data_IF_847550320106
#
_entry.id   IF_847550320106
#
_cell.length_a   1.000
_cell.length_b   1.000
_cell.length_c   1.000
_cell.angle_alpha   90.00
_cell.angle_beta   90.00
_cell.angle_gamma   90.00
#
_symmetry.space_group_name_H-M   'P 1'
#
loop_
_entity.id
_entity.type
_entity.pdbx_description
1 polymer ?
#
# COMPACT_ATOMS: atom_id res chain seq x y z
N UNK A 1 -33.52 -10.82 4.17
CA UNK A 1 -34.17 -9.86 3.24
C UNK A 1 -32.79 -9.23 2.29
N UNK A 2 -32.24 -8.52 3.17
CA UNK A 2 -31.12 -8.10 2.35
C UNK A 2 -29.30 -8.58 1.79
N UNK A 3 -29.55 -9.86 1.98
CA UNK A 3 -28.75 -10.74 1.43
C UNK A 3 -29.22 -10.37 -0.51
N UNK A 4 -30.32 -11.35 -0.69
CA UNK A 4 -31.02 -11.69 -1.38
C UNK A 4 -31.03 -11.01 -2.68
N UNK A 5 -31.40 -9.12 -1.76
CA UNK A 5 -30.94 -8.08 -2.83
C UNK A 5 -29.40 -7.62 -3.43
N UNK A 6 -28.53 -8.28 -2.43
CA UNK A 6 -27.09 -7.83 -3.02
C UNK A 6 -26.54 -9.04 -3.97
N UNK A 7 -27.16 -10.24 -3.62
CA UNK A 7 -26.53 -11.30 -4.56
C UNK A 7 -27.77 -10.93 -6.07
N UNK A 8 -28.89 -10.23 -5.99
CA UNK A 8 -29.99 -10.25 -7.29
C UNK A 8 -29.25 -8.80 -7.81
N UNK A 9 -28.45 -7.91 -7.28
CA UNK A 9 -27.54 -6.70 -7.82
C UNK A 9 -26.60 -7.26 -8.58
N UNK A 10 -25.77 -7.89 -7.35
CA UNK A 10 -24.26 -8.85 -8.13
C UNK A 10 -24.53 -9.39 -9.73
N UNK A 11 -25.78 -10.34 -9.43
CA UNK A 11 -26.07 -11.22 -10.92
C UNK A 11 -26.38 -9.95 -12.16
N UNK A 12 -27.25 -9.13 -11.27
CA UNK A 12 -28.02 -8.02 -12.78
C UNK A 12 -26.16 -7.22 -13.26
N UNK A 13 -25.58 -6.70 -12.43
CA UNK A 13 -24.09 -6.30 -12.36
C UNK A 13 -23.58 -7.20 -13.38
N UNK A 14 -23.49 -8.34 -13.43
CA UNK A 14 -22.86 -9.44 -14.20
C UNK A 14 -23.24 -9.76 -15.90
N UNK A 15 -24.56 -9.79 -15.63
CA UNK A 15 -25.28 -9.26 -17.00
C UNK A 15 -25.41 -8.35 -18.07
N UNK A 16 -25.12 -7.02 -17.10
CA UNK A 16 -24.79 -6.00 -17.67
C UNK A 16 -23.02 -5.75 -18.15
N UNK A 17 -22.37 -6.59 -17.39
CA UNK A 17 -20.92 -6.69 -18.26
C UNK A 17 -20.83 -7.88 -19.20
N UNK A 18 -22.04 -8.84 -19.26
CA UNK A 18 -22.27 -9.33 -20.21
C UNK A 18 -22.56 -8.36 -21.83
N UNK A 19 -23.48 -7.87 -21.34
CA UNK A 19 -23.95 -6.53 -22.21
C UNK A 19 -23.24 -5.71 -23.07
N UNK A 20 -22.33 -5.04 -21.91
CA UNK A 20 -21.17 -4.27 -22.48
C UNK A 20 -19.77 -5.00 -22.96
N UNK A 21 -19.44 -6.51 -22.82
CA UNK A 21 -18.33 -6.73 -22.53
C UNK A 21 -18.37 -7.06 -24.41
N UNK A 22 -19.70 -7.06 -25.49
CA UNK A 22 -19.37 -7.12 -26.72
C UNK A 22 -18.56 -5.89 -27.60
N UNK A 23 -18.15 -5.11 -26.48
CA UNK A 23 -16.82 -4.07 -27.29
C UNK A 23 -15.54 -4.41 -27.12
N UNK A 24 -15.40 -5.10 -28.40
CA UNK A 24 -13.67 -5.66 -28.54
C UNK A 24 -12.47 -5.19 -27.65
N UNK A 25 -12.27 -5.41 -26.01
CA UNK A 25 -11.47 -4.53 -25.62
C UNK A 25 -10.37 -5.50 -25.61
N UNK A 26 -9.39 -4.91 -26.61
CA UNK A 26 -8.49 -5.28 -27.55
C UNK A 26 -7.10 -5.48 -26.34
N UNK A 27 -7.06 -6.44 -25.37
CA UNK A 27 -5.68 -7.09 -24.61
C UNK A 27 -4.87 -6.53 -25.66
N UNK A 28 -3.67 -5.74 -25.17
CA UNK A 28 -2.72 -5.75 -25.61
C UNK A 28 -1.90 -7.31 -25.39
N UNK A 29 -1.46 -7.56 -26.91
CA UNK A 29 -0.41 -8.81 -26.85
C UNK A 29 0.33 -8.89 -25.98
N UNK A 30 1.53 -7.98 -25.46
CA UNK A 30 2.38 -8.13 -24.16
C UNK A 30 1.22 -8.39 -22.88
N UNK A 31 0.18 -8.09 -22.72
CA UNK A 31 -0.96 -8.24 -21.58
C UNK A 31 -1.24 -9.59 -21.18
N UNK A 32 -1.86 -10.15 -22.67
CA UNK A 32 -1.79 -10.86 -22.80
C UNK A 32 -1.00 -12.14 -22.78
N UNK A 33 0.15 -12.40 -23.27
CA UNK A 33 1.13 -12.78 -22.93
C UNK A 33 1.99 -13.18 -21.21
N UNK A 34 2.05 -12.18 -20.93
CA UNK A 34 2.24 -11.85 -19.28
C UNK A 34 1.36 -12.80 -18.58
N UNK A 35 -0.28 -12.55 -18.65
CA UNK A 35 -1.06 -13.22 -17.85
C UNK A 35 -0.80 -14.87 -18.53
N UNK A 36 -0.65 -15.44 -19.50
CA UNK A 36 -0.51 -16.66 -20.33
C UNK A 36 0.69 -17.27 -19.33
N UNK A 37 1.54 -16.30 -19.38
CA UNK A 37 2.98 -17.24 -18.90
C UNK A 37 3.37 -17.91 -17.21
N UNK A 38 2.17 -17.61 -16.84
CA UNK A 38 2.28 -18.54 -15.31
C UNK A 38 1.68 -19.76 -15.83
N UNK A 39 2.95 -20.86 -14.85
CA UNK A 39 3.13 -22.36 -15.17
C UNK A 39 2.93 -22.80 -13.58
N UNK A 40 2.42 -21.98 -13.07
CA UNK A 40 1.82 -22.53 -11.15
C UNK A 40 3.58 -21.78 -10.61
N UNK A 41 4.68 -21.61 -11.38
CA UNK A 41 6.08 -21.70 -10.73
C UNK A 41 6.41 -19.92 -11.38
N UNK A 42 6.56 -19.14 -10.87
CA UNK A 42 7.41 -17.87 -11.41
C UNK A 42 8.31 -17.90 -9.85
N UNK A 43 9.31 -17.26 -10.49
CA UNK A 43 10.53 -16.33 -9.75
C UNK A 43 11.12 -15.40 -10.80
N UNK A 44 11.61 -13.86 -10.14
CA UNK A 44 12.13 -12.75 -10.19
C UNK A 44 13.57 -13.30 -11.33
N UNK A 45 13.84 -12.67 -12.45
CA UNK A 45 14.78 -13.11 -13.10
C UNK A 45 15.72 -12.33 -12.73
N UNK A 46 15.67 -10.77 -12.42
CA UNK A 46 16.88 -9.93 -11.48
C UNK A 46 16.60 -10.42 -10.66
N UNK A 47 18.36 -10.54 -9.97
CA UNK A 47 18.48 -10.78 -8.35
C UNK A 47 18.87 -9.53 -7.84
N UNK A 48 18.00 -8.75 -7.59
CA UNK A 48 18.26 -7.91 -6.40
C UNK A 48 17.87 -8.82 -5.31
N UNK A 49 18.60 -8.43 -4.05
CA UNK A 49 19.13 -9.27 -2.70
C UNK A 49 18.22 -8.61 -1.95
N UNK A 50 17.18 -7.63 -2.13
CA UNK A 50 16.00 -6.98 -1.39
C UNK A 50 14.79 -7.17 -2.22
N UNK A 51 14.57 -8.03 -3.10
CA UNK A 51 13.19 -8.21 -3.46
C UNK A 51 13.29 -9.62 -4.85
N UNK A 52 13.15 -10.35 -3.68
CA UNK A 52 13.11 -12.15 -4.19
C UNK A 52 11.74 -12.56 -4.06
N UNK A 53 10.95 -12.65 -5.46
CA UNK A 53 9.65 -12.55 -5.08
C UNK A 53 9.71 -14.15 -6.24
N UNK A 54 8.42 -14.77 -5.10
CA UNK A 54 8.12 -16.57 -5.87
C UNK A 54 7.11 -16.78 -5.62
N UNK A 55 6.70 -17.35 -6.71
CA UNK A 55 5.32 -18.12 -6.17
C UNK A 55 5.50 -19.04 -6.38
N UNK A 56 5.32 -19.91 -5.96
CA UNK A 56 5.58 -21.56 -5.78
C UNK A 56 4.03 -22.08 -6.02
N UNK A 57 4.22 -23.50 -6.68
CA UNK A 57 2.40 -24.59 -6.68
C UNK A 57 2.00 -24.36 -5.42
N UNK A 58 0.95 -23.97 -5.19
CA UNK A 58 0.28 -24.82 -3.43
C UNK A 58 0.32 -26.24 -3.63
N UNK A 59 0.89 -26.79 -3.39
CA UNK A 59 1.59 -28.35 -3.59
C UNK A 59 0.13 -28.92 -3.00
N UNK A 60 -0.53 -28.16 -1.87
CA UNK A 60 -1.47 -28.99 -1.07
C UNK A 60 -3.14 -28.17 -1.54
N UNK A 61 -3.08 -27.99 -2.36
CA UNK A 61 -4.14 -27.41 -3.19
C UNK A 61 -3.82 -27.66 -5.02
N UNK A 62 -3.63 -28.45 -5.28
CA UNK A 62 -2.88 -29.16 -6.63
C UNK A 62 -5.14 -29.55 -6.65
N UNK A 63 -5.64 -29.85 -6.50
CA UNK A 63 -7.16 -30.22 -6.80
C UNK A 63 -7.91 -28.74 -6.52
N UNK A 64 -7.64 -27.71 -5.85
CA UNK A 64 -8.13 -26.68 -5.66
C UNK A 64 -7.56 -25.59 -6.70
N UNK A 65 -6.70 -25.71 -7.25
CA UNK A 65 -5.95 -25.25 -8.94
C UNK A 65 -6.80 -25.36 -9.73
N UNK A 66 -7.91 -26.80 -9.56
CA UNK A 66 -8.42 -26.52 -10.64
C UNK A 66 -9.44 -25.79 -10.87
N UNK A 67 -10.11 -25.17 -9.94
CA UNK A 67 -10.99 -23.95 -10.38
C UNK A 67 -10.56 -22.96 -10.66
N UNK A 68 -11.18 -22.86 -11.75
CA UNK A 68 -10.87 -22.10 -13.03
C UNK A 68 -10.51 -20.25 -12.50
N UNK A 69 -11.42 -19.95 -11.37
CA UNK A 69 -11.42 -18.88 -10.50
C UNK A 69 -9.68 -18.56 -9.30
N UNK A 70 -8.88 -19.44 -9.50
CA UNK A 70 -7.76 -19.57 -8.42
C UNK A 70 -6.81 -19.28 -9.33
N UNK A 71 -6.75 -20.15 -10.43
CA UNK A 71 -6.10 -20.22 -11.87
C UNK A 71 -5.87 -18.50 -12.39
N UNK A 72 -7.20 -17.99 -12.30
CA UNK A 72 -7.14 -16.55 -12.91
C UNK A 72 -6.93 -15.41 -11.95
N UNK A 73 -6.91 -15.82 -10.21
CA UNK A 73 -6.73 -15.23 -9.81
C UNK A 73 -4.60 -14.71 -9.37
N UNK A 74 -4.08 -16.31 -9.33
CA UNK A 74 -2.83 -16.71 -9.78
C UNK A 74 -2.17 -15.72 -10.86
N UNK A 75 -2.75 -15.39 -11.65
CA UNK A 75 -2.52 -15.20 -12.85
C UNK A 75 -2.26 -13.12 -13.20
N UNK A 76 -3.37 -12.73 -12.37
CA UNK A 76 -3.87 -11.52 -11.70
C UNK A 76 -2.58 -11.41 -11.03
N UNK A 77 -2.02 -12.19 -9.86
CA UNK A 77 -1.11 -11.28 -8.81
C UNK A 77 0.28 -11.84 -9.68
N UNK A 78 0.87 -12.88 -10.56
CA UNK A 78 1.35 -12.96 -11.51
C UNK A 78 1.74 -11.74 -12.16
N UNK A 79 0.65 -11.34 -12.92
CA UNK A 79 0.78 -9.59 -13.89
C UNK A 79 0.99 -8.68 -12.88
N UNK A 80 0.49 -8.26 -11.48
CA UNK A 80 0.52 -7.23 -10.93
C UNK A 80 1.89 -7.25 -10.30
N UNK A 81 2.66 -8.35 -9.49
CA UNK A 81 3.87 -8.66 -8.95
C UNK A 81 5.36 -8.10 -10.21
N UNK A 82 4.90 -8.74 -11.94
CA UNK A 82 5.72 -8.04 -12.38
C UNK A 82 5.67 -6.94 -12.94
N UNK A 83 4.39 -6.25 -12.75
CA UNK A 83 4.61 -4.83 -13.37
C UNK A 83 4.96 -3.85 -11.70
N UNK A 84 4.78 -4.14 -10.63
CA UNK A 84 5.26 -3.96 -9.33
C UNK A 84 7.26 -3.98 -9.60
N UNK A 85 7.13 -5.17 -9.72
CA UNK A 85 9.36 -5.42 -10.26
C UNK A 85 9.71 -4.29 -10.87
N UNK A 86 8.92 -4.26 -12.62
CA UNK A 86 9.87 -3.05 -13.02
C UNK A 86 9.33 -1.70 -12.57
N UNK A 87 8.74 -1.56 -11.89
CA UNK A 87 8.93 -0.05 -11.28
C UNK A 87 9.97 0.21 -10.50
N UNK A 88 10.18 -0.95 -9.41
CA UNK A 88 11.28 -0.50 -8.90
C UNK A 88 12.31 -1.03 -9.51
N UNK A 89 12.71 -1.27 -10.46
CA UNK A 89 13.44 -1.01 -11.44
C UNK A 89 14.55 0.20 -11.79
N UNK A 90 13.39 1.35 -11.70
CA UNK A 90 13.22 2.47 -12.23
C UNK A 90 13.87 3.37 -10.48
N UNK A 91 13.73 3.05 -9.81
CA UNK A 91 14.17 3.63 -8.83
C UNK A 91 15.35 3.99 -8.88
N UNK A 92 15.76 5.13 -8.16
CA UNK A 92 16.87 6.17 -8.47
C UNK A 92 17.41 6.41 -6.73
N UNK A 93 18.23 5.89 -6.33
CA UNK A 93 18.88 6.49 -4.83
C UNK A 93 18.97 7.94 -4.93
N UNK A 94 19.66 8.67 -5.74
CA UNK A 94 20.09 10.12 -5.80
C UNK A 94 18.93 11.09 -6.28
N UNK A 95 17.52 10.55 -6.66
CA UNK A 95 16.58 11.20 -6.99
C UNK A 95 16.47 12.73 -6.50
N UNK A 96 16.61 12.55 -5.04
CA UNK A 96 16.14 13.92 -4.27
C UNK A 96 17.94 14.80 -4.22
N UNK A 97 18.60 13.56 -4.17
CA UNK A 97 20.05 15.10 -4.27
C UNK A 97 20.22 16.02 -5.81
N UNK A 98 19.69 14.93 -7.02
CA UNK A 98 19.66 15.59 -8.45
C UNK A 98 18.57 16.98 -8.26
N UNK A 99 18.03 16.63 -7.69
CA UNK A 99 16.87 17.99 -7.30
C UNK A 99 16.77 18.98 -6.29
N UNK A 100 18.07 18.69 -5.30
CA UNK A 100 18.44 19.69 -4.22
C UNK A 100 16.78 19.39 -3.15
N UNK A 101 16.43 18.26 -3.10
CA UNK A 101 15.34 17.51 -2.52
C UNK A 101 15.87 17.01 -1.08
N UNK A 102 15.40 17.37 0.00
CA UNK A 102 15.78 16.35 1.28
C UNK A 102 14.61 15.70 1.25
N UNK A 103 15.17 14.54 2.45
CA UNK A 103 13.93 13.63 2.88
C UNK A 103 12.82 14.34 3.40
N UNK A 104 13.18 15.40 4.30
CA UNK A 104 12.31 15.96 5.35
C UNK A 104 11.71 16.93 4.04
N UNK A 105 11.83 17.23 3.25
CA UNK A 105 10.50 17.64 1.98
C UNK A 105 9.75 17.11 1.43
N UNK A 106 9.94 15.98 0.99
CA UNK A 106 9.46 14.51 0.46
C UNK A 106 7.92 14.26 1.85
N UNK A 107 8.90 14.05 2.89
CA UNK A 107 7.53 13.90 4.16
C UNK A 107 6.67 15.10 4.45
N UNK A 108 7.10 16.00 4.23
CA UNK A 108 6.48 17.58 4.60
C UNK A 108 5.27 17.70 3.71
N UNK A 109 5.60 17.04 2.00
CA UNK A 109 4.65 17.09 1.00
C UNK A 109 3.86 16.03 0.94
N UNK A 110 4.20 14.63 1.40
CA UNK A 110 3.49 13.80 1.89
C UNK A 110 2.37 13.73 2.93
N UNK A 111 3.08 13.98 4.06
CA UNK A 111 1.75 14.62 5.27
C UNK A 111 0.31 15.64 4.90
N UNK A 112 1.04 16.38 3.95
CA UNK A 112 0.32 17.81 3.66
C UNK A 112 -1.05 16.73 2.46
N UNK A 113 -0.07 15.81 1.32
CA UNK A 113 -1.09 15.12 0.20
C UNK A 113 -2.07 14.06 1.64
N UNK A 114 -1.77 13.67 2.47
CA UNK A 114 -3.04 13.36 3.65
C UNK A 114 -3.80 13.60 3.66
N UNK A 115 -3.62 14.82 4.19
CA UNK A 115 -4.69 16.43 4.81
C UNK A 115 -5.48 16.29 3.51
N UNK A 116 -4.71 16.60 1.99
CA UNK A 116 -5.90 16.84 0.95
C UNK A 116 -6.61 15.73 0.92
N UNK A 117 -6.25 14.56 0.73
CA UNK A 117 -7.26 13.37 0.77
C UNK A 117 -8.05 13.02 1.53
N UNK A 118 -7.63 13.49 2.98
CA UNK A 118 -8.70 13.59 4.19
C UNK A 118 -9.98 14.62 3.91
N UNK A 119 -9.55 15.87 3.65
CA UNK A 119 -10.13 17.23 3.34
C UNK A 119 -11.32 17.04 2.18
N UNK A 120 -10.78 16.38 0.89
CA UNK A 120 -11.52 16.08 -0.24
C UNK A 120 -12.28 14.79 -0.41
N UNK A 121 -11.41 13.96 0.43
CA UNK A 121 -12.56 12.48 0.69
C UNK A 121 -12.23 12.07 -0.62
N UNK A 122 -11.52 12.05 -1.15
CA UNK A 122 -10.98 11.11 -2.32
C UNK A 122 -10.12 10.19 -2.11
N UNK A 123 -10.15 8.51 -2.85
CA UNK A 123 -10.34 7.66 -2.85
C UNK A 123 -8.87 7.41 -1.68
N UNK A 124 -8.24 6.56 -1.32
CA UNK A 124 -6.70 6.19 -0.29
C UNK A 124 -5.87 5.76 -1.62
N UNK A 125 -6.94 4.79 -2.35
CA UNK A 125 -5.78 4.18 -3.28
C UNK A 125 -5.16 5.74 -4.69
N UNK A 126 -5.96 6.30 -5.06
CA UNK A 126 -5.72 7.27 -5.27
C UNK A 126 -4.84 8.70 -5.14
N UNK A 127 -4.81 8.67 -3.65
CA UNK A 127 -3.74 9.19 -2.99
C UNK A 127 -2.06 8.17 -2.83
N UNK A 128 -2.03 7.01 -2.56
CA UNK A 128 -1.06 6.39 -3.13
C UNK A 128 -0.39 5.96 -4.68
N UNK A 129 -1.61 6.17 -5.56
CA UNK A 129 -1.30 6.96 -6.94
C UNK A 129 -0.52 8.25 -7.21
N UNK A 130 -1.15 8.77 -6.75
CA UNK A 130 -0.32 10.47 -6.91
C UNK A 130 0.85 10.44 -6.05
N UNK A 131 0.84 9.68 -4.96
CA UNK A 131 2.41 9.73 -3.95
C UNK A 131 3.28 8.74 -5.38
N UNK A 132 2.97 7.67 -5.23
CA UNK A 132 4.01 7.05 -6.55
C UNK A 132 4.57 8.08 -7.62
N UNK A 133 3.22 8.49 -8.17
CA UNK A 133 3.69 9.18 -9.54
C UNK A 133 4.78 10.46 -8.97
N UNK A 134 4.73 11.21 -8.31
CA UNK A 134 5.30 12.03 -7.42
C UNK A 134 6.98 11.38 -7.19
N UNK A 135 6.67 10.48 -6.89
CA UNK A 135 8.79 9.74 -6.47
C UNK A 135 9.20 9.52 -8.00
N UNK A 136 8.33 8.66 -8.82
CA UNK A 136 8.46 8.33 -10.02
C UNK A 136 8.81 9.85 -10.89
N UNK A 137 8.69 10.37 -10.94
CA UNK A 137 8.70 12.39 -11.78
C UNK A 137 9.50 12.48 -11.43
N UNK A 138 10.16 12.42 -9.78
CA UNK A 138 11.66 12.64 -9.30
C UNK A 138 12.84 12.37 -9.58
N UNK A 139 12.76 10.43 -9.99
CA UNK A 139 13.56 10.14 -10.72
C UNK A 139 14.00 10.11 -12.03
N UNK A 140 13.46 10.96 -12.44
CA UNK A 140 13.28 11.01 -14.26
C UNK A 140 13.88 12.33 -14.55
N UNK A 141 13.36 13.10 -13.77
CA UNK A 141 13.25 14.67 -13.67
C UNK A 141 13.78 15.27 -12.71
N UNK A 142 14.65 16.48 -12.92
CA UNK A 142 15.17 17.16 -11.63
C UNK A 142 13.97 18.22 -11.75
N UNK A 143 13.83 18.68 -10.61
CA UNK A 143 13.03 18.85 -9.76
C UNK A 143 13.02 20.18 -8.78
N UNK A 144 12.92 21.68 -9.11
CA UNK A 144 13.19 22.51 -8.12
C UNK A 144 12.14 22.19 -6.97
N UNK A 145 12.83 22.99 -5.48
CA UNK A 145 12.48 22.53 -4.82
C UNK A 145 11.20 23.92 -4.65
N UNK A 146 11.07 24.64 -4.95
CA UNK A 146 9.66 25.88 -4.92
C UNK A 146 8.66 25.00 -5.97
N UNK A 147 9.29 24.14 -6.89
CA UNK A 147 8.30 23.95 -7.81
C UNK A 147 7.88 22.08 -7.38
N UNK A 148 8.11 21.59 -6.60
CA UNK A 148 7.91 20.67 -5.64
C UNK A 148 6.54 20.16 -5.35
N UNK A 149 5.48 21.28 -4.61
CA UNK A 149 4.13 21.23 -4.41
C UNK A 149 3.69 21.30 -5.66
N UNK A 150 3.74 21.81 -6.62
CA UNK A 150 3.51 21.70 -7.97
C UNK A 150 3.39 20.34 -8.52
N UNK A 151 4.32 19.45 -8.33
CA UNK A 151 4.03 18.21 -9.06
C UNK A 151 3.55 17.56 -7.93
N UNK A 152 3.40 17.47 -6.37
CA UNK A 152 2.60 16.93 -5.84
C UNK A 152 0.54 17.48 -6.21
N UNK A 153 0.40 18.20 -6.93
CA UNK A 153 -0.92 18.40 -6.68
C UNK A 153 -1.39 18.28 -8.37
N UNK A 154 -0.70 18.22 -9.31
CA UNK A 154 -0.45 17.55 -10.41
C UNK A 154 -0.67 15.83 -10.43
N UNK A 155 0.54 15.74 -9.53
CA UNK A 155 0.22 13.68 -9.48
C UNK A 155 -1.08 13.52 -8.87
N UNK A 156 -1.66 14.31 -7.47
CA UNK A 156 -3.62 14.72 -7.28
C UNK A 156 -4.20 14.30 -8.21
N UNK A 157 -4.46 15.16 -8.96
CA UNK A 157 -5.43 15.59 -10.31
C UNK A 157 -5.32 14.04 -11.17
N UNK A 158 -3.90 13.49 -11.98
CA UNK A 158 -3.48 12.38 -11.79
C UNK A 158 -4.64 11.37 -11.34
N UNK A 159 -4.38 10.98 -9.87
CA UNK A 159 -4.59 9.97 -9.14
C UNK A 159 -5.79 10.23 -9.16
N UNK A 160 -6.33 10.98 -8.66
CA UNK A 160 -7.94 10.85 -8.62
C UNK A 160 -8.23 10.54 -10.15
N UNK A 161 -7.95 11.02 -11.25
CA UNK A 161 -8.45 10.94 -13.05
C UNK A 161 -8.45 9.34 -12.81
N UNK A 162 -7.32 8.84 -12.09
CA UNK A 162 -7.40 7.36 -12.59
C UNK A 162 -8.28 6.08 -11.84
N UNK A 163 -8.26 6.63 -10.79
CA UNK A 163 -8.88 5.90 -9.65
C UNK A 163 -10.62 5.80 -9.68
N UNK A 164 -11.05 7.29 -9.64
CA UNK A 164 -12.20 7.31 -8.94
C UNK A 164 -13.07 8.11 -10.40
N UNK A 165 -14.58 7.68 -10.73
CA UNK A 165 -15.54 8.21 -11.76
C UNK A 165 -15.80 9.48 -11.53
N UNK A 166 -16.07 10.14 -10.32
CA UNK A 166 -16.18 11.16 -9.99
C UNK A 166 -15.07 12.01 -9.29
N UNK A 167 -14.25 12.54 -9.87
CA UNK A 167 -12.53 13.57 -9.58
C UNK A 167 -12.83 14.36 -8.59
N UNK A 168 -12.32 14.50 -7.49
CA UNK A 168 -12.48 15.63 -6.48
C UNK A 168 -10.93 15.38 -6.14
N UNK A 169 -10.24 17.00 -5.53
CA UNK A 169 -11.05 17.62 -5.77
C UNK A 169 -10.96 18.47 -7.33
N UNK A 170 -11.35 19.80 -7.55
CA UNK A 170 -11.55 20.55 -9.10
C UNK A 170 -9.89 21.14 -9.10
N UNK A 171 -9.56 22.22 -10.01
CA UNK A 171 -8.15 22.50 -10.37
C UNK A 171 -8.28 23.86 -9.21
N UNK A 172 -9.27 24.40 -9.24
CA UNK A 172 -9.68 25.56 -8.98
C UNK A 172 -9.21 25.10 -6.74
N UNK A 173 -9.78 24.54 -6.73
CA UNK A 173 -9.95 23.85 -5.28
C UNK A 173 -8.28 23.77 -4.62
N UNK A 174 -7.91 22.89 -5.82
CA UNK A 174 -6.32 22.64 -5.52
C UNK A 174 -5.15 23.68 -5.71
N UNK A 175 -5.28 24.60 -6.23
CA UNK A 175 -4.91 26.09 -6.41
C UNK A 175 -4.99 26.82 -5.08
N UNK A 176 -6.22 26.84 -4.64
CA UNK A 176 -6.65 27.17 -3.59
C UNK A 176 -5.95 26.84 -1.98
N UNK A 177 -5.60 25.43 -2.40
CA UNK A 177 -5.20 24.56 -1.35
C UNK A 177 -3.53 24.69 -1.11
N UNK A 178 -3.22 25.35 -2.25
CA UNK A 178 -1.39 26.11 -2.19
C UNK A 178 -1.57 27.78 -2.18
N UNK A 179 -2.95 28.09 -1.75
CA UNK A 179 -3.24 29.64 -1.41
C UNK A 179 -2.65 30.58 -2.57
N UNK A 180 -3.13 29.55 -3.70
CA UNK A 180 -3.05 30.57 -4.93
C UNK A 180 -1.58 30.58 -5.42
N UNK A 181 -0.60 29.75 -4.97
CA UNK A 181 1.04 30.02 -5.00
C UNK A 181 0.93 29.27 -6.54
N UNK A 182 -0.26 28.40 -7.05
CA UNK A 182 0.00 28.16 -8.30
C UNK A 182 -1.19 28.55 -9.49
N UNK A 183 -1.15 29.04 -10.72
CA UNK A 183 -2.69 28.88 -11.82
C UNK A 183 -3.11 27.59 -11.97
N UNK A 184 -4.40 27.42 -12.46
CA UNK A 184 -4.96 26.26 -12.95
C UNK A 184 -4.00 25.76 -14.48
N UNK A 185 -3.63 26.94 -15.13
CA UNK A 185 -2.44 26.43 -16.42
C UNK A 185 -1.36 26.15 -15.95
N UNK A 186 -0.49 26.53 -14.58
CA UNK A 186 0.66 25.58 -14.64
C UNK A 186 0.44 24.29 -13.86
N UNK A 187 -0.75 23.95 -13.44
CA UNK A 187 -1.12 22.49 -12.68
C UNK A 187 -1.10 21.52 -13.73
N UNK A 188 -2.36 22.20 -15.42
CA UNK A 188 -2.27 21.60 -16.01
C UNK A 188 -1.51 21.76 -16.73
N UNK A 189 -0.37 22.12 -17.02
CA UNK A 189 1.13 22.06 -17.61
C UNK A 189 1.68 21.07 -17.23
N UNK A 190 2.43 21.42 -15.91
CA UNK A 190 2.65 20.03 -15.03
C UNK A 190 2.01 18.70 -14.83
N UNK A 191 0.68 18.40 -14.95
CA UNK A 191 0.03 17.32 -15.56
C UNK A 191 0.54 16.93 -17.07
N UNK A 192 0.59 17.51 -18.06
CA UNK A 192 0.86 16.97 -19.12
C UNK A 192 2.18 16.75 -19.45
N UNK A 193 2.98 17.38 -18.61
CA UNK A 193 4.69 17.14 -18.45
C UNK A 193 4.62 15.67 -17.59
N UNK A 194 4.51 15.61 -17.00
CA UNK A 194 4.26 13.91 -15.91
C UNK A 194 3.60 12.88 -17.20
N UNK A 195 2.42 13.47 -17.88
CA UNK A 195 1.61 12.33 -18.83
C UNK A 195 3.09 12.08 -19.93
N UNK A 196 3.64 13.03 -20.48
CA UNK A 196 4.70 13.01 -21.14
C UNK A 196 5.71 12.18 -20.94
N UNK A 197 6.10 12.60 -19.74
CA UNK A 197 7.97 12.17 -18.95
C UNK A 197 7.72 10.69 -18.59
N UNK A 198 6.15 10.05 -18.20
CA UNK A 198 5.93 8.45 -18.07
C UNK A 198 5.50 7.78 -19.68
N UNK A 199 5.59 8.24 -20.62
CA UNK A 199 5.25 7.64 -21.76
C UNK A 199 3.85 7.11 -22.10
N UNK A 200 2.52 7.75 -20.93
CA UNK A 200 1.15 7.48 -20.42
C UNK A 200 1.43 6.25 -20.09
N UNK A 201 2.49 5.51 -19.40
CA UNK A 201 2.69 4.35 -18.75
C UNK A 201 2.33 4.97 -17.35
N UNK A 202 0.98 4.48 -16.72
CA UNK A 202 1.13 5.87 -14.93
C UNK A 202 0.25 4.52 -13.88
N UNK A 203 0.11 3.72 -14.48
CA UNK A 203 -1.00 2.57 -13.82
C UNK A 203 0.59 1.58 -12.92
N UNK A 204 0.68 1.62 -12.18
CA UNK A 204 1.39 0.61 -11.24
C UNK A 204 0.78 0.31 -10.22
N UNK A 205 1.03 -1.10 -9.09
CA UNK A 205 0.26 -1.47 -8.58
C UNK A 205 0.88 -1.05 -7.13
N UNK A 206 0.29 -0.62 -6.09
CA UNK A 206 0.03 0.43 -5.30
C UNK A 206 0.08 -0.51 -3.82
N UNK A 207 0.63 -0.55 -2.25
CA UNK A 207 0.51 -1.71 -1.14
C UNK A 207 -1.04 -2.02 -1.43
N UNK A 208 -2.04 -1.37 -1.32
CA UNK A 208 -3.14 -1.36 -1.46
C UNK A 208 -3.96 -2.70 -2.30
N UNK A 209 -2.89 -2.81 -3.35
CA UNK A 209 -3.64 -3.80 -4.75
C UNK A 209 -3.08 -5.05 -4.20
N UNK A 210 -2.49 -5.23 -3.27
CA UNK A 210 -1.97 -6.39 -2.80
C UNK A 210 -2.70 -7.45 -1.53
N UNK A 211 -3.72 -5.98 -0.97
CA UNK A 211 -4.54 -6.30 0.35
C UNK A 211 -5.09 -7.46 0.24
N UNK A 212 -6.01 -7.56 -0.99
CA UNK A 212 -6.88 -8.78 -1.11
C UNK A 212 -6.30 -10.08 -1.36
N UNK A 213 -5.27 -10.06 -1.91
CA UNK A 213 -4.23 -11.34 -2.11
C UNK A 213 -3.62 -11.81 -0.91
N UNK A 214 -3.41 -10.98 0.29
CA UNK A 214 -2.50 -11.12 1.43
C UNK A 214 -3.97 -11.85 2.15
N UNK A 215 -5.39 -11.16 2.64
CA UNK A 215 -5.78 -11.51 2.75
C UNK A 215 -6.74 -13.10 3.12
N UNK A 216 -6.34 -13.57 2.03
CA UNK A 216 -6.86 -15.38 1.78
C UNK A 216 -5.70 -15.70 2.71
N UNK A 217 -3.95 -16.02 2.73
CA UNK A 217 -3.45 -16.21 3.74
C UNK A 217 -3.82 -16.04 5.15
N UNK A 218 -4.87 -15.51 5.44
CA UNK A 218 -5.45 -15.29 7.05
C UNK A 218 -6.35 -16.24 7.24
N UNK A 219 -6.61 -17.47 6.81
CA UNK A 219 -7.49 -18.92 7.73
C UNK A 219 -6.99 -19.44 8.82
N UNK A 220 -5.71 -19.35 9.01
CA UNK A 220 -5.25 -19.51 10.19
C UNK A 220 -5.15 -18.46 11.44
N UNK A 221 -6.39 -17.60 10.95
CA UNK A 221 -6.04 -16.72 12.16
C UNK A 221 -7.37 -17.17 12.94
N UNK A 222 -7.52 -16.83 13.95
CA UNK A 222 -8.42 -16.93 14.84
C UNK A 222 -9.85 -16.38 14.24
N UNK A 223 -11.06 -16.65 14.93
CA UNK A 223 -12.43 -16.18 13.88
C UNK A 223 -12.99 -14.73 14.48
N UNK A 224 -11.95 -14.54 15.95
CA UNK A 224 -12.59 -13.45 16.44
C UNK A 224 -11.80 -12.15 15.78
N UNK A 225 -10.94 -12.80 15.04
CA UNK A 225 -10.73 -11.07 14.03
C UNK A 225 -10.98 -10.64 13.08
N UNK A 226 -11.66 -9.89 13.50
CA UNK A 226 -12.27 -9.04 12.04
C UNK A 226 -11.48 -8.78 11.22
N UNK A 227 -11.88 -9.32 9.52
CA UNK A 227 -10.99 -8.88 8.59
C UNK A 227 -10.91 -7.19 8.19
N UNK A 228 -11.83 -6.42 8.50
CA UNK A 228 -11.93 -4.96 8.48
C UNK A 228 -11.11 -4.27 9.63
N UNK A 229 -10.83 -5.03 10.39
CA UNK A 229 -9.55 -4.52 11.70
C UNK A 229 -8.34 -4.30 10.96
N UNK A 230 -8.19 -5.55 10.20
CA UNK A 230 -6.99 -6.01 9.50
C UNK A 230 -6.43 -4.93 8.05
N UNK A 231 -7.72 -4.58 7.16
CA UNK A 231 -8.08 -3.96 6.11
C UNK A 231 -7.31 -2.45 6.50
N UNK A 232 -7.77 -1.87 7.79
CA UNK A 232 -8.20 -0.47 8.12
C UNK A 232 -6.42 -0.67 8.87
N UNK A 233 -5.64 -1.59 9.61
CA UNK A 233 -4.42 -1.48 10.00
C UNK A 233 -3.72 -1.84 8.80
N UNK A 234 -3.45 -2.24 8.01
CA UNK A 234 -2.80 -2.40 6.23
C UNK A 234 -3.29 -0.53 5.66
N UNK A 235 -3.77 -0.34 5.49
CA UNK A 235 -4.21 1.55 5.17
C UNK A 235 -3.88 1.90 6.18
N UNK A 236 -4.00 2.36 7.69
CA UNK A 236 -2.85 3.29 8.41
C UNK A 236 -1.62 2.83 8.37
N UNK A 237 -0.95 1.84 8.30
CA UNK A 237 0.74 1.64 8.11
C UNK A 237 0.94 1.84 6.70
N UNK A 238 0.29 1.43 5.61
CA UNK A 238 0.40 1.92 4.25
C UNK A 238 0.13 3.93 4.56
N UNK A 239 -0.36 4.58 5.07
CA UNK A 239 -0.09 6.11 5.04
C UNK A 239 0.63 6.47 6.14
N UNK A 240 0.94 5.96 7.13
CA UNK A 240 2.15 6.03 7.66
C UNK A 240 3.69 6.55 6.59
N UNK A 241 3.49 5.06 6.25
CA UNK A 241 5.08 4.65 5.13
C UNK A 241 5.44 5.74 4.47
N UNK A 242 4.15 6.57 3.30
CA UNK A 242 4.52 7.18 3.03
C UNK A 242 5.35 8.44 2.96
N UNK A 243 5.70 9.01 4.44
CA UNK A 243 6.64 9.77 4.53
C UNK A 243 8.00 9.19 4.74
N UNK A 244 8.14 7.95 5.33
CA UNK A 244 9.01 7.28 4.48
C UNK A 244 10.38 7.16 3.64
N UNK A 245 11.35 7.98 3.35
CA UNK A 245 12.06 8.01 2.00
C UNK A 245 12.89 6.24 1.93
N UNK A 246 13.18 5.76 2.99
CA UNK A 246 13.65 4.06 3.24
C UNK A 246 12.70 2.87 2.56
N UNK A 247 11.38 3.39 2.79
CA UNK A 247 10.62 2.61 1.82
C UNK A 247 10.00 2.17 0.66
N UNK A 248 10.47 3.74 0.00
CA UNK A 248 10.35 4.11 -1.31
C UNK A 248 11.34 3.13 -2.15
N UNK A 249 12.15 2.37 -2.22
CA UNK A 249 12.99 1.44 -3.00
C UNK A 249 12.42 0.37 -3.02
N UNK A 250 11.75 -0.23 -2.13
CA UNK A 250 10.83 -1.49 -1.80
C UNK A 250 9.81 -1.60 -2.79
N UNK A 251 9.17 -2.71 -3.47
CA UNK A 251 8.33 -3.16 -4.24
C UNK A 251 7.19 -2.53 -3.46
N UNK A 252 5.57 -2.54 -4.14
CA UNK A 252 4.59 -2.38 -3.36
C UNK A 252 4.05 -3.51 -2.63
N UNK A 253 4.15 -4.91 -3.52
CA UNK A 253 3.78 -5.65 -2.60
C UNK A 253 4.42 -6.55 -1.51
N UNK A 254 5.82 -5.96 -1.79
CA UNK A 254 6.99 -6.33 -0.33
C UNK A 254 6.12 -5.57 0.83
N UNK A 255 6.34 -4.36 0.17
CA UNK A 255 5.36 -3.48 1.48
C UNK A 255 3.85 -4.34 2.29
N UNK A 256 3.35 -4.62 1.14
CA UNK A 256 2.05 -5.07 1.78
C UNK A 256 2.16 -6.51 2.45
N UNK A 257 3.19 -7.22 2.36
CA UNK A 257 3.51 -8.78 2.80
C UNK A 257 4.40 -8.10 4.16
N UNK A 258 4.98 -7.26 4.03
CA UNK A 258 5.60 -6.89 5.73
C UNK A 258 4.70 -6.18 6.38
N UNK A 259 3.93 -5.36 6.44
CA UNK A 259 2.96 -5.10 6.98
C UNK A 259 1.79 -6.41 7.17
N UNK A 260 1.25 -7.26 6.43
CA UNK A 260 0.50 -8.15 6.90
C UNK A 260 1.60 -9.18 7.84
N UNK A 261 2.66 -9.29 7.59
CA UNK A 261 4.05 -9.87 8.62
C UNK A 261 3.70 -9.39 10.15
N UNK A 262 4.01 -8.11 9.85
CA UNK A 262 3.96 -7.26 10.79
C UNK A 262 2.65 -7.23 11.83
N UNK A 263 1.22 -7.78 11.42
CA UNK A 263 0.37 -7.60 12.04
C UNK A 263 -0.19 -8.62 12.54
N UNK A 264 0.29 -10.08 11.61
CA UNK A 264 0.51 -11.48 12.42
C UNK A 264 1.15 -11.30 13.69
N UNK A 265 2.65 -10.23 13.72
CA UNK A 265 3.41 -10.59 14.79
C UNK A 265 2.43 -9.80 16.13
N UNK A 266 1.99 -8.66 16.01
CA UNK A 266 1.18 -8.09 16.31
C UNK A 266 -0.21 -8.77 17.22
N UNK A 267 -0.70 -9.39 16.35
CA UNK A 267 -1.70 -10.10 16.87
C UNK A 267 -1.33 -11.68 17.80
N UNK A 268 -0.03 -11.74 17.67
CA UNK A 268 1.23 -12.57 18.99
C UNK A 268 0.96 -12.42 20.31
N UNK A 269 0.81 -10.74 20.23
CA UNK A 269 0.71 -9.97 21.53
C UNK A 269 -0.29 -9.94 22.26
N UNK A 270 -1.07 -10.02 21.54
CA UNK A 270 -2.62 -9.70 22.29
C UNK A 270 -3.21 -10.60 23.19
N UNK A 271 -1.86 -11.96 23.28
CA UNK A 271 -2.82 -13.51 24.31
C UNK A 271 -2.86 -12.70 25.45
N UNK A 272 -4.34 -13.15 26.30
CA UNK A 272 -3.97 -13.34 27.73
C UNK A 272 -4.13 -14.20 28.64
N UNK A 273 -3.25 -14.97 27.56
CA UNK A 273 -3.20 -16.04 28.86
C UNK A 273 -2.46 -16.51 29.62
N UNK A 274 -2.72 -16.69 30.71
CA UNK A 274 -1.54 -16.54 32.15
C UNK A 274 -0.45 -17.49 31.40
N UNK A 275 0.63 -17.15 32.53
CA UNK A 275 2.08 -17.75 32.77
C UNK A 275 1.98 -19.00 32.82
N UNK A 276 2.28 -20.03 31.48
CA UNK A 276 2.34 -21.33 31.82
C UNK A 276 1.62 -22.20 30.61
N UNK A 277 0.10 -21.77 30.03
CA UNK A 277 -0.44 -22.48 28.93
C UNK A 277 -0.46 -21.83 27.47
N UNK A 278 1.05 -22.18 26.91
CA UNK A 278 1.12 -21.43 25.64
C UNK A 278 0.58 -22.55 24.33
N UNK A 279 0.16 -24.19 24.56
CA UNK A 279 0.31 -24.35 23.49
C UNK A 279 -1.47 -24.67 22.98
N UNK A 280 -2.44 -24.26 23.64
CA UNK A 280 -3.95 -24.08 23.27
C UNK A 280 -4.43 -22.71 22.98
N UNK A 281 -3.15 -21.44 22.78
CA UNK A 281 -3.80 -20.27 22.71
C UNK A 281 -3.80 -20.00 21.23
N UNK A 282 -5.02 -19.76 20.76
CA UNK A 282 -5.09 -19.23 19.69
C UNK A 282 -4.21 -17.87 19.21
N UNK A 283 -4.03 -16.89 19.38
CA UNK A 283 -3.20 -16.51 19.22
C UNK A 283 -1.41 -16.72 19.05
N UNK A 284 -0.89 -17.42 20.04
CA UNK A 284 0.58 -18.12 19.70
C UNK A 284 0.79 -19.03 18.66
N UNK A 285 -0.20 -19.60 18.09
CA UNK A 285 -0.32 -20.74 17.73
C UNK A 285 0.03 -19.81 15.92
N UNK A 286 -0.45 -18.72 16.06
CA UNK A 286 -0.64 -18.15 14.61
C UNK A 286 1.28 -17.86 14.07
N UNK A 287 1.06 -18.86 12.91
CA UNK A 287 2.52 -18.92 12.51
C UNK A 287 3.01 -17.63 12.60
N UNK A 288 3.96 -17.03 12.31
CA UNK A 288 4.75 -15.79 11.67
C UNK A 288 4.67 -15.68 10.19
N UNK A 289 4.73 -16.34 9.51
CA UNK A 289 4.75 -16.65 7.79
C UNK A 289 4.85 -18.48 7.54
N UNK A 290 3.54 -18.46 6.45
CA UNK A 290 3.61 -19.64 6.36
C UNK A 290 3.74 -19.71 4.93
N UNK A 291 3.81 -21.10 4.12
CA UNK A 291 4.06 -21.16 3.03
C UNK A 291 2.72 -20.57 1.94
N UNK A 292 1.38 -20.76 2.47
CA UNK A 292 0.41 -20.26 2.34
C UNK A 292 0.58 -18.64 1.94
N UNK A 293 0.89 -18.26 2.66
CA UNK A 293 1.50 -16.33 2.48
C UNK A 293 2.19 -15.95 1.57
N UNK A 294 3.23 -17.11 1.76
CA UNK A 294 4.18 -16.64 0.42
C UNK A 294 4.00 -17.32 -0.91
N UNK A 295 2.87 -17.88 -0.76
CA UNK A 295 2.25 -18.17 -2.28
C UNK A 295 1.21 -17.44 -2.74
N UNK A 296 0.32 -16.79 -1.68
CA UNK A 296 -0.47 -15.51 -2.34
C UNK A 296 -0.20 -14.04 -1.96
N UNK A 297 1.29 -14.11 -1.09
CA UNK A 297 2.07 -12.65 -1.60
C UNK A 297 3.23 -12.61 -2.20
N UNK A 298 3.46 -14.14 -2.93
CA UNK A 298 4.82 -14.22 -3.70
C UNK A 298 5.76 -13.87 -2.84
N UNK A 299 5.85 -13.38 -1.46
CA UNK A 299 7.10 -13.52 -1.09
C UNK A 299 7.48 -14.34 0.33
N UNK A 300 8.34 -14.44 0.68
CA UNK A 300 8.91 -15.72 1.62
C UNK A 300 9.34 -14.35 2.80
N UNK A 301 9.88 -15.49 4.20
CA UNK A 301 10.31 -14.78 5.01
C UNK A 301 11.80 -14.40 4.58
N UNK A 302 11.62 -12.83 4.16
CA UNK A 302 13.22 -13.10 3.57
C UNK A 302 13.45 -11.42 4.36
N UNK A 303 14.69 -11.51 4.51
CA UNK A 303 15.42 -10.47 5.52
C UNK A 303 14.80 -8.96 5.17
N UNK A 304 14.67 -8.87 3.97
CA UNK A 304 14.12 -7.94 3.23
C UNK A 304 12.63 -7.48 3.66
N UNK A 305 12.09 -8.37 3.79
CA UNK A 305 10.45 -8.38 4.26
C UNK A 305 10.68 -8.09 5.97
N UNK A 306 11.45 -8.56 6.96
CA UNK A 306 12.05 -8.24 8.31
C UNK A 306 11.98 -7.02 8.51
N UNK A 307 13.11 -6.30 8.05
CA UNK A 307 12.94 -5.24 7.81
C UNK A 307 12.25 -4.15 7.65
N UNK A 308 11.37 -4.49 6.32
CA UNK A 308 9.90 -3.57 6.05
C UNK A 308 9.37 -3.72 7.50
N UNK A 309 8.88 -4.68 7.83
CA UNK A 309 8.00 -4.87 9.17
C UNK A 309 8.95 -3.97 9.88
N UNK A 310 9.92 -4.40 10.44
CA UNK A 310 10.51 -3.63 11.30
C UNK A 310 10.36 -1.95 11.52
N UNK A 311 11.06 -1.55 10.01
CA UNK A 311 10.19 -0.40 9.49
C UNK A 311 9.33 0.51 10.19
N UNK A 312 7.94 -0.05 9.91
CA UNK A 312 6.92 -0.07 9.93
C UNK A 312 6.41 -0.35 11.46
N UNK A 313 7.00 -1.19 11.98
CA UNK A 313 7.00 -1.38 13.86
C UNK A 313 7.36 -0.21 14.54
N UNK A 314 8.55 0.72 13.79
CA UNK A 314 9.18 1.76 14.24
C UNK A 314 8.57 2.98 14.62
N UNK A 315 7.91 3.04 13.08
CA UNK A 315 6.65 3.96 12.72
C UNK A 315 5.40 4.13 13.80
N UNK A 316 5.02 2.64 13.51
CA UNK A 316 3.96 2.42 14.37
C UNK A 316 4.10 3.15 16.26
N UNK A 317 5.10 2.55 16.49
CA UNK A 317 5.73 3.18 18.00
C UNK A 317 6.02 4.79 17.87
N UNK A 318 6.65 5.50 16.95
CA UNK A 318 6.60 6.75 16.66
C UNK A 318 5.39 7.22 16.79
N UNK A 319 4.08 7.03 16.25
CA UNK A 319 3.13 6.88 16.04
C UNK A 319 2.15 7.67 17.82
N UNK A 320 2.57 5.99 18.05
CA UNK A 320 1.97 6.12 20.01
C UNK A 320 2.25 7.68 20.89
N UNK A 321 3.66 8.42 20.26
CA UNK A 321 3.26 9.67 21.16
C UNK A 321 2.32 10.41 21.19
N UNK A 322 1.34 10.48 19.69
CA UNK A 322 0.47 11.12 19.50
C UNK A 322 -0.90 10.90 20.34
N UNK A 323 -0.77 9.55 21.08
CA UNK A 323 -1.53 9.24 22.03
C UNK A 323 -2.01 10.39 23.66
N UNK A 324 -0.68 11.21 23.52
CA UNK A 324 -0.75 11.76 24.77
C UNK A 324 -0.90 13.14 24.27
N UNK A 325 -2.12 13.87 24.04
CA UNK A 325 -2.59 15.23 23.65
C UNK A 325 -1.87 16.00 24.39
N UNK A 326 -1.17 15.96 25.65
CA UNK A 326 -0.56 16.83 27.23
C UNK A 326 1.22 17.31 26.57
N UNK A 327 1.65 16.50 25.64
CA UNK A 327 3.02 17.31 25.39
C UNK A 327 2.78 18.04 23.49
N UNK A 328 2.22 19.20 23.17
CA UNK A 328 2.21 19.50 22.36
C UNK A 328 3.24 20.16 21.58
N UNK A 329 4.20 20.08 22.34
CA UNK A 329 5.40 21.26 22.39
C UNK A 329 7.13 20.87 22.41
N UNK A 330 6.95 19.57 22.37
CA UNK A 330 8.74 19.10 22.33
C UNK A 330 9.12 17.50 21.21
N UNK A 331 8.11 18.06 20.28
CA UNK A 331 8.52 17.29 19.07
C UNK A 331 8.99 18.07 17.89
N UNK A 332 10.43 18.28 18.18
CA UNK A 332 11.38 18.99 16.48
C UNK A 332 11.65 17.81 16.01
N UNK A 333 10.80 17.77 14.49
CA UNK A 333 11.39 17.62 13.36
C UNK A 333 11.07 16.35 12.79
N UNK A 334 10.69 14.84 13.36
CA UNK A 334 10.36 13.68 13.12
C UNK A 334 8.79 13.07 13.37
N UNK A 335 8.71 13.16 14.65
CA UNK A 335 6.75 12.78 14.78
C UNK A 335 5.72 13.69 13.65
N UNK A 336 6.52 15.08 13.58
CA UNK A 336 5.41 15.40 12.88
C UNK A 336 4.73 15.14 11.97
N UNK A 337 5.80 14.42 11.40
CA UNK A 337 5.16 13.92 9.48
C UNK A 337 4.48 12.57 9.47
N UNK A 338 3.97 12.21 10.54
CA UNK A 338 3.50 10.81 10.98
C UNK A 338 2.00 11.21 11.43
N UNK A 339 1.45 12.82 11.55
CA UNK A 339 0.72 13.22 12.36
C UNK A 339 -0.68 13.31 11.61
N UNK A 340 -0.80 13.71 10.39
CA UNK A 340 -1.51 13.40 9.33
C UNK A 340 -1.99 12.26 9.31
N UNK A 341 -1.74 11.07 9.09
CA UNK A 341 -2.39 9.83 8.96
C UNK A 341 -2.79 9.55 10.86
N UNK A 342 -2.02 9.60 11.29
CA UNK A 342 -2.45 9.01 12.91
C UNK A 342 -3.86 9.93 13.52
N UNK A 343 -4.07 11.32 12.40
CA UNK A 343 -5.22 12.21 12.39
C UNK A 343 -6.26 11.75 11.83
N UNK A 344 -6.10 10.90 10.48
CA UNK A 344 -7.08 10.79 9.85
C UNK A 344 -7.92 9.09 10.47
N UNK A 345 -6.65 7.96 10.81
CA UNK A 345 -6.88 6.77 11.29
C UNK A 345 -7.08 7.09 12.89
N UNK A 346 -7.59 8.10 13.35
CA UNK A 346 -8.09 8.01 14.65
C UNK A 346 -9.62 8.65 14.98
N UNK A 347 -10.09 8.35 13.63
CA UNK A 347 -11.57 9.18 13.86
C UNK A 347 -12.52 7.89 13.84
N UNK A 348 -13.84 7.85 13.97
CA UNK A 348 -14.84 6.85 14.38
C UNK A 348 -14.84 6.04 12.62
N UNK A 349 -15.01 7.03 11.60
CA UNK A 349 -14.98 5.96 10.18
C UNK A 349 -13.71 5.42 9.61
N UNK A 350 -12.80 5.27 10.74
CA UNK A 350 -11.95 4.40 10.53
C UNK A 350 -11.68 3.16 11.71
N UNK A 351 -12.73 3.17 12.48
CA UNK A 351 -12.93 2.50 14.09
C UNK A 351 -11.66 2.60 15.20
N UNK A 352 -10.90 4.43 14.74
CA UNK A 352 -10.04 5.02 15.63
C UNK A 352 -8.83 3.75 15.53
N UNK A 353 -8.75 3.14 14.69
CA UNK A 353 -7.36 1.94 14.17
C UNK A 353 -6.18 2.49 14.63
N UNK A 354 -5.68 3.91 14.57
CA UNK A 354 -4.73 4.72 15.20
C UNK A 354 -4.75 4.12 16.66
N UNK A 355 -5.98 3.96 17.38
CA UNK A 355 -5.60 4.01 18.97
C UNK A 355 -5.98 2.77 19.28
N UNK A 356 -6.12 1.25 18.13
CA UNK A 356 -6.81 0.22 18.49
C UNK A 356 -5.25 -0.62 19.62
N UNK A 357 -5.22 -1.47 20.18
CA UNK A 357 -5.00 -1.80 21.01
C UNK A 357 -3.71 -2.73 20.77
N UNK A 358 -3.58 -3.34 19.38
CA UNK A 358 -2.86 -3.60 19.04
C UNK A 358 -1.59 -3.08 18.32
N UNK A 359 -1.99 -1.34 17.89
CA UNK A 359 -0.73 -0.23 17.25
C UNK A 359 -0.51 0.67 18.51
N UNK A 360 -0.89 0.19 19.73
CA UNK A 360 -0.60 1.26 20.87
C UNK A 360 0.14 0.50 22.21
N UNK A 361 -0.41 -1.21 22.13
CA UNK A 361 0.26 -2.28 23.27
C UNK A 361 1.59 -2.41 22.48
N UNK A 362 2.33 -2.29 22.32
CA UNK A 362 3.71 -2.60 22.17
C UNK A 362 4.88 -1.69 21.93
N UNK A 363 6.46 -1.95 22.47
CA UNK A 363 7.38 -1.58 22.50
C UNK A 363 8.60 -1.79 21.38
N UNK A 364 9.37 -1.14 21.41
CA UNK A 364 10.43 -1.39 20.46
C UNK A 364 11.46 -2.78 20.76
N UNK A 365 11.59 -3.25 22.04
CA UNK A 365 11.77 -4.55 22.65
C UNK A 365 10.94 -6.08 21.73
N UNK A 366 10.08 -5.94 21.43
CA UNK A 366 9.01 -6.87 21.01
C UNK A 366 8.97 -6.78 19.74
N UNK A 367 9.47 -6.02 18.73
CA UNK A 367 9.71 -5.91 17.64
C UNK A 367 11.59 -5.92 17.34
N UNK A 368 12.21 -5.89 18.57
CA UNK A 368 13.90 -6.33 18.03
C UNK A 368 14.21 -7.24 17.00
N UNK A 369 13.83 -8.69 17.50
CA UNK A 369 13.49 -9.92 16.88
C UNK A 369 13.53 -9.78 15.16
N UNK A 370 12.89 -8.74 14.64
CA UNK A 370 12.44 -8.03 13.19
C UNK A 370 14.08 -7.51 12.51
N UNK A 371 14.43 -6.91 13.44
CA UNK A 371 16.00 -6.19 12.93
C UNK A 371 16.90 -6.90 12.33
N UNK A 372 17.22 -6.94 10.89
CA UNK A 372 18.28 -7.77 10.33
C UNK A 372 19.44 -7.09 9.97
N UNK A 373 19.25 -5.92 10.56
CA UNK A 373 21.25 -4.62 10.43
C UNK A 373 22.08 -5.89 10.80
#
# INVERSE_FOLDING_TARGET
MANAQLLARAKRGILTMKGVARKDLRILPSTYELMRTFRGRWRRKSRDAVNDIQMHPLDEYAEIESTMEMLFFRRILHYELMRDDSLILEYNSNCLSMSELTPSMRATLFNWLIRVQEYYKFPSEALHVATTLVDRFTWRRMTRPEKYQLVGVAAVVLGVKLTTRKPSPSLEDLCYLTENTYSTEEVQYKEEKMLKTFGYNLIYPIPHTFIGFSLIGFEDLPEDVDARVIILLCRYIFDQGLTELSLAQYAASLKCAATMYLIRHLLRLICQCPLGDLTNCPFHSISRWTDKMAGVTGHRETTALKRVAFTYGLMLIEAQFFLNETTPGLMTGCGSSLRAAFKKYSRDNSLRIARHPLVKNFTIADILHLDTT
#
